data_IF_307637372107
#
_entry.id   IF_307637372107
#
_cell.length_a   1.000
_cell.length_b   1.000
_cell.length_c   1.000
_cell.angle_alpha   90.00
_cell.angle_beta   90.00
_cell.angle_gamma   90.00
#
_symmetry.space_group_name_H-M   'P 1'
#
loop_
_entity.id
_entity.type
_entity.pdbx_description
1 polymer ?
#
# COMPACT_ATOMS: atom_id res chain seq x y z
N UNK A 1 -22.34 18.24 28.18
CA UNK A 1 -21.07 17.70 27.65
C UNK A 1 -20.57 18.38 26.77
N UNK A 2 -19.09 18.79 26.40
CA UNK A 2 -18.61 19.32 25.08
C UNK A 2 -18.31 17.59 24.43
N UNK A 3 -19.07 17.68 22.78
CA UNK A 3 -18.95 16.75 21.79
C UNK A 3 -17.52 16.29 21.73
N UNK A 4 -16.98 15.10 22.46
CA UNK A 4 -15.45 14.47 22.09
C UNK A 4 -15.20 14.21 21.10
N UNK A 5 -14.26 14.44 20.06
CA UNK A 5 -13.80 13.19 18.74
C UNK A 5 -13.97 12.46 19.35
N UNK A 6 -15.10 11.26 18.59
CA UNK A 6 -14.64 9.63 18.37
C UNK A 6 -12.90 9.60 18.33
N UNK A 7 -12.36 8.49 19.17
CA UNK A 7 -10.91 8.33 19.26
C UNK A 7 -10.98 7.79 18.22
N UNK A 8 -9.80 8.20 17.29
CA UNK A 8 -9.40 7.78 15.91
C UNK A 8 -7.80 6.71 16.53
N UNK A 9 -7.82 5.66 16.19
CA UNK A 9 -6.58 4.84 16.48
C UNK A 9 -5.92 4.31 15.15
N UNK A 10 -5.13 5.34 14.78
CA UNK A 10 -4.02 5.27 13.84
C UNK A 10 -3.59 3.89 13.86
N UNK A 11 -3.73 2.95 12.59
CA UNK A 11 -2.35 2.13 12.33
C UNK A 11 -1.28 1.99 11.44
N UNK A 12 -0.03 1.98 11.82
CA UNK A 12 1.04 2.02 10.83
C UNK A 12 1.82 0.95 10.72
N UNK A 13 2.34 0.16 9.80
CA UNK A 13 3.20 -0.97 9.48
C UNK A 13 2.82 -1.82 9.00
N UNK A 14 1.15 -1.96 9.30
CA UNK A 14 0.33 -3.31 9.18
C UNK A 14 0.82 -3.96 7.56
N UNK A 15 1.17 -5.60 8.08
CA UNK A 15 1.69 -6.16 6.64
C UNK A 15 0.07 -6.21 6.11
N UNK A 16 0.23 -6.91 4.16
CA UNK A 16 -0.06 -6.95 3.49
C UNK A 16 -1.35 -8.60 3.97
N UNK A 17 -2.35 -8.80 3.65
CA UNK A 17 -3.09 -9.53 4.04
C UNK A 17 -4.85 -9.43 4.65
N UNK A 18 -5.40 -10.36 4.92
CA UNK A 18 -6.31 -10.27 5.65
C UNK A 18 -6.55 -9.88 7.46
N UNK A 19 -6.47 -9.28 8.17
CA UNK A 19 -6.63 -8.55 9.27
C UNK A 19 -7.73 -9.08 10.31
N UNK A 20 -7.97 -8.70 11.23
CA UNK A 20 -9.24 -8.81 12.18
C UNK A 20 -9.04 -7.67 13.02
N UNK A 21 -10.08 -7.06 13.71
CA UNK A 21 -9.98 -5.69 14.11
C UNK A 21 -11.07 -5.59 15.28
N UNK A 22 -10.77 -5.30 16.70
CA UNK A 22 -11.78 -6.03 17.51
C UNK A 22 -10.93 -4.82 18.83
N UNK A 23 -12.60 -3.88 19.30
CA UNK A 23 -12.12 -2.97 20.65
C UNK A 23 -12.71 -3.68 21.81
N UNK A 24 -11.41 -3.85 22.83
CA UNK A 24 -11.80 -4.42 24.39
C UNK A 24 -11.83 -3.62 25.16
N UNK A 25 -13.30 -3.33 25.98
CA UNK A 25 -13.11 -2.42 27.26
C UNK A 25 -12.55 -3.09 28.73
N UNK A 26 -11.53 -2.62 29.00
CA UNK A 26 -11.02 -3.34 30.66
C UNK A 26 -11.81 -2.36 31.56
N UNK A 27 -11.64 -3.04 32.36
CA UNK A 27 -12.22 -2.65 33.88
C UNK A 27 -11.06 -2.08 34.82
N UNK A 28 -10.05 -1.89 36.00
CA UNK A 28 -9.28 -1.57 36.75
C UNK A 28 -8.29 -3.01 37.04
N UNK A 29 -9.16 -3.93 37.43
CA UNK A 29 -8.33 -5.27 37.70
C UNK A 29 -8.27 -6.06 36.41
N UNK A 30 -8.43 -5.80 35.03
CA UNK A 30 -7.85 -5.82 33.49
C UNK A 30 -8.71 -6.99 33.22
N UNK A 31 -9.86 -7.17 33.60
CA UNK A 31 -10.83 -7.88 33.00
C UNK A 31 -11.95 -7.26 31.92
N UNK A 32 -11.97 -7.97 31.05
CA UNK A 32 -12.87 -7.61 29.95
C UNK A 32 -14.27 -7.33 30.05
N UNK A 33 -14.79 -6.02 30.10
CA UNK A 33 -16.55 -5.49 30.10
C UNK A 33 -16.97 -5.90 29.12
N UNK A 34 -16.36 -5.39 27.98
CA UNK A 34 -16.57 -5.35 26.39
C UNK A 34 -15.95 -5.45 25.17
N UNK A 35 -16.31 -6.19 24.44
CA UNK A 35 -16.00 -6.55 23.07
C UNK A 35 -16.71 -6.37 21.94
N UNK A 36 -15.96 -5.63 20.91
CA UNK A 36 -16.98 -6.25 19.47
C UNK A 36 -16.65 -7.00 18.87
N UNK A 37 -17.54 -7.34 18.25
CA UNK A 37 -17.23 -8.45 17.07
C UNK A 37 -16.18 -8.15 16.38
N UNK A 38 -15.20 -9.20 15.85
CA UNK A 38 -14.11 -8.96 14.92
C UNK A 38 -14.59 -9.01 13.66
N UNK A 39 -13.87 -7.70 13.32
CA UNK A 39 -14.39 -7.07 12.07
C UNK A 39 -12.81 -7.50 10.82
N UNK A 40 -12.95 -7.99 10.05
CA UNK A 40 -12.56 -8.57 8.96
C UNK A 40 -12.36 -7.30 7.99
N UNK A 41 -10.85 -6.57 7.60
CA UNK A 41 -10.08 -5.75 6.54
C UNK A 41 -9.18 -6.38 6.10
N UNK A 42 -8.53 -6.10 4.76
CA UNK A 42 -7.72 -6.59 3.37
C UNK A 42 -6.75 -5.26 3.53
N UNK A 43 -5.49 -5.53 4.17
CA UNK A 43 -4.34 -4.25 3.55
C UNK A 43 -3.47 -5.04 2.52
N UNK A 44 -3.86 -4.06 1.62
CA UNK A 44 -3.50 -4.19 0.11
C UNK A 44 -2.25 -3.39 0.10
N UNK A 45 -1.01 -3.63 -0.17
CA UNK A 45 0.59 -2.82 -0.71
C UNK A 45 0.48 -3.77 -2.32
N UNK A 46 0.19 -2.44 -3.06
CA UNK A 46 0.39 -2.63 -4.71
C UNK A 46 2.32 -2.90 -4.92
N UNK A 47 2.02 -3.89 -5.48
CA UNK A 47 4.27 -4.35 -6.01
C UNK A 47 4.21 -3.30 -6.80
N UNK A 48 5.55 -3.33 -6.85
CA UNK A 48 6.36 -2.54 -8.00
C UNK A 48 5.73 -2.99 -9.59
N UNK A 49 5.69 -4.18 -9.35
CA UNK A 49 5.66 -4.26 -11.04
C UNK A 49 3.74 -4.18 -11.35
N UNK A 50 2.42 -3.86 -10.00
CA UNK A 50 1.72 -3.57 -10.35
C UNK A 50 1.32 -1.82 -10.33
N UNK A 51 2.15 -1.30 -9.71
CA UNK A 51 2.69 -0.06 -10.36
C UNK A 51 3.53 0.08 -12.05
N UNK A 52 3.74 -0.72 -11.91
CA UNK A 52 4.36 -0.65 -13.79
C UNK A 52 3.12 -1.26 -14.55
N UNK A 53 2.72 -2.01 -14.37
CA UNK A 53 1.51 -2.15 -14.82
C UNK A 53 0.37 -0.79 -15.17
N UNK A 54 -0.10 -0.32 -13.99
CA UNK A 54 -1.18 0.75 -13.85
C UNK A 54 -0.39 1.76 -14.71
N UNK A 55 0.99 2.56 -14.74
CA UNK A 55 1.97 3.24 -15.06
C UNK A 55 3.03 2.76 -15.60
N UNK A 56 2.78 2.43 -17.27
CA UNK A 56 4.08 2.00 -18.07
C UNK A 56 4.95 3.29 -17.59
N UNK A 57 6.42 2.56 -17.48
CA UNK A 57 7.91 3.82 -17.67
C UNK A 57 7.98 3.91 -19.11
N UNK A 58 8.10 5.40 -18.96
CA UNK A 58 8.58 6.11 -20.13
C UNK A 58 9.96 6.25 -19.71
N UNK A 59 11.00 6.58 -20.62
CA UNK A 59 12.32 6.77 -20.82
C UNK A 59 13.35 7.30 -20.00
N UNK A 60 12.04 8.69 -19.47
CA UNK A 60 13.08 9.12 -18.30
C UNK A 60 12.55 8.86 -17.18
N UNK A 61 12.08 7.75 -17.19
CA UNK A 61 11.18 7.10 -15.63
C UNK A 61 11.80 6.21 -15.45
N UNK A 62 13.53 5.61 -16.59
CA UNK A 62 13.87 4.79 -15.77
C UNK A 62 15.38 4.89 -14.96
N UNK A 63 15.48 4.39 -13.55
CA UNK A 63 16.08 4.77 -12.83
C UNK A 63 16.15 6.23 -11.66
N UNK A 64 14.54 6.64 -11.95
CA UNK A 64 13.75 7.56 -11.07
C UNK A 64 12.86 7.00 -10.16
N UNK A 65 12.38 6.07 -10.89
CA UNK A 65 11.09 5.34 -10.03
C UNK A 65 11.19 4.32 -9.85
N UNK A 66 11.62 3.90 -8.31
CA UNK A 66 11.81 2.23 -7.89
C UNK A 66 11.45 0.90 -8.68
N UNK A 67 9.97 1.24 -9.50
CA UNK A 67 9.39 0.20 -10.52
C UNK A 67 9.78 0.31 -11.84
N UNK A 68 11.26 1.65 -12.17
CA UNK A 68 11.50 1.68 -13.75
C UNK A 68 13.06 1.05 -13.62
N UNK A 69 13.98 0.51 -13.25
CA UNK A 69 15.29 -0.20 -13.28
C UNK A 69 16.31 0.77 -14.48
N UNK A 70 17.25 1.00 -14.44
CA UNK A 70 17.67 1.64 -15.40
C UNK A 70 18.18 0.37 -16.32
N UNK A 71 18.25 -1.40 -15.92
CA UNK A 71 18.60 -2.46 -16.31
C UNK A 71 17.82 -2.81 -17.32
N UNK A 72 15.93 -2.32 -17.36
CA UNK A 72 15.04 -2.72 -18.02
C UNK A 72 14.98 -1.73 -19.16
N UNK A 73 15.91 -0.54 -19.11
CA UNK A 73 15.52 0.62 -20.26
C UNK A 73 15.71 -0.29 -21.45
N UNK A 74 15.24 0.60 -22.68
CA UNK A 74 15.29 -0.33 -23.61
C UNK A 74 16.10 0.41 -24.41
N UNK A 75 16.98 -0.19 -25.52
CA UNK A 75 18.02 0.43 -26.27
C UNK A 75 17.24 1.42 -27.07
N UNK A 76 17.97 2.16 -27.44
CA UNK A 76 17.23 3.10 -28.67
C UNK A 76 17.24 2.43 -30.14
N UNK A 77 16.30 1.93 -30.58
CA UNK A 77 16.20 1.57 -32.07
C UNK A 77 16.62 2.70 -32.64
N UNK A 78 18.05 2.10 -33.59
CA UNK A 78 18.77 2.93 -34.07
C UNK A 78 18.09 2.68 -35.71
N UNK A 79 17.70 3.95 -36.12
CA UNK A 79 16.67 3.98 -37.62
C UNK A 79 17.68 3.91 -38.66
N UNK A 80 18.84 2.95 -38.74
CA UNK A 80 19.67 2.56 -39.15
C UNK A 80 19.45 1.74 -41.06
N UNK A 81 17.87 2.45 -40.90
CA UNK A 81 17.66 2.06 -42.46
C UNK A 81 17.30 3.22 -43.20
N UNK A 82 17.76 3.77 -44.41
CA UNK A 82 17.50 4.65 -45.16
C UNK A 82 16.64 4.07 -46.17
N UNK A 83 15.58 4.89 -46.44
CA UNK A 83 14.09 3.97 -47.29
C UNK A 83 13.72 2.74 -47.30
N UNK A 84 12.49 2.79 -46.69
CA UNK A 84 10.96 1.88 -47.41
C UNK A 84 9.99 3.12 -46.84
#
# INVERSE_FOLDING_TARGET
GQAGRSPVFPLSNVDRGTHQLSVEIFDELGRVLEKTPNQPFHVQRISLAQKRATHPCKEDDYGVRPECPLKDKPEPKSSILPFF
#
